data_IF_184331997656
#
_entry.id   IF_184331997656
#
_cell.length_a   1.000
_cell.length_b   1.000
_cell.length_c   1.000
_cell.angle_alpha   90.00
_cell.angle_beta   90.00
_cell.angle_gamma   90.00
#
_symmetry.space_group_name_H-M   'P 1'
#
loop_
_entity.id
_entity.type
_entity.pdbx_description
1 polymer ?
#
# COMPACT_ATOMS: atom_id res chain seq x y z
N UNK A 1 10.64 21.56 24.15
CA UNK A 1 11.02 20.94 22.57
C UNK A 1 11.28 19.02 23.35
N UNK A 2 10.56 18.83 23.01
CA UNK A 2 10.81 16.84 23.35
C UNK A 2 11.91 16.50 22.55
N UNK A 3 12.76 15.93 22.85
CA UNK A 3 13.63 15.01 22.06
C UNK A 3 12.95 13.95 21.27
N UNK A 4 13.44 13.77 20.11
CA UNK A 4 12.42 12.35 19.92
C UNK A 4 13.27 11.31 20.12
N UNK A 5 12.07 10.28 20.61
CA UNK A 5 13.06 9.15 21.60
C UNK A 5 13.94 8.23 20.14
N UNK A 6 15.00 7.56 20.42
CA UNK A 6 15.83 6.87 19.39
C UNK A 6 15.16 6.04 18.78
N UNK A 7 14.25 5.27 18.88
CA UNK A 7 13.28 4.53 18.15
C UNK A 7 12.92 5.14 16.83
N UNK A 8 12.14 5.93 17.01
CA UNK A 8 11.65 7.50 15.99
C UNK A 8 12.64 7.45 14.75
N UNK A 9 14.14 8.27 15.41
CA UNK A 9 14.80 8.96 14.81
C UNK A 9 15.42 7.53 13.04
N UNK A 10 15.73 6.34 14.05
CA UNK A 10 15.83 5.41 13.36
C UNK A 10 14.71 4.83 12.57
N UNK A 11 13.52 5.18 12.63
CA UNK A 11 12.20 4.76 11.77
C UNK A 11 12.02 5.30 10.85
N UNK A 12 12.90 7.11 11.13
CA UNK A 12 12.50 7.84 10.12
C UNK A 12 13.64 7.71 9.11
N UNK A 13 15.16 7.40 9.32
CA UNK A 13 16.23 7.06 8.44
C UNK A 13 15.79 5.65 7.89
N UNK A 14 15.18 4.90 8.79
CA UNK A 14 14.58 3.72 7.54
C UNK A 14 13.61 4.25 6.18
N UNK A 15 12.67 4.78 6.82
CA UNK A 15 12.03 5.81 5.68
C UNK A 15 12.44 6.69 4.66
N UNK A 16 13.56 7.36 5.05
CA UNK A 16 14.18 7.76 4.06
C UNK A 16 15.10 7.05 3.00
N UNK A 17 15.69 5.73 3.66
CA UNK A 17 16.19 4.86 2.91
C UNK A 17 15.39 4.21 2.44
N UNK A 18 14.12 3.74 2.64
CA UNK A 18 13.29 2.39 1.88
C UNK A 18 12.20 3.72 1.23
N UNK A 19 12.38 4.93 0.95
CA UNK A 19 11.97 5.79 0.05
C UNK A 19 12.77 5.99 -1.13
N UNK A 20 14.05 6.40 -0.99
CA UNK A 20 15.63 6.07 -1.59
C UNK A 20 15.18 4.54 -2.94
N UNK A 21 15.14 3.46 -1.87
CA UNK A 21 15.19 2.29 -2.69
C UNK A 21 13.83 1.83 -3.47
N UNK A 22 12.82 2.39 -3.13
CA UNK A 22 11.66 2.77 -3.91
C UNK A 22 11.69 3.59 -5.38
N UNK A 23 12.32 4.92 -4.90
CA UNK A 23 12.86 5.39 -6.41
C UNK A 23 13.83 5.08 -7.39
N UNK A 24 14.29 4.44 -6.99
CA UNK A 24 15.77 3.51 -7.72
C UNK A 24 15.09 2.53 -7.84
N UNK A 25 14.03 1.46 -7.59
CA UNK A 25 13.53 0.70 -8.15
C UNK A 25 12.87 1.02 -9.52
N UNK A 26 12.68 2.05 -10.07
CA UNK A 26 11.74 2.47 -10.80
C UNK A 26 12.63 2.95 -11.98
N UNK A 27 14.07 2.62 -11.79
CA UNK A 27 15.27 2.54 -13.12
C UNK A 27 15.36 2.03 -13.96
N UNK A 28 14.74 0.61 -13.58
CA UNK A 28 14.92 -0.16 -14.96
C UNK A 28 13.49 -0.69 -15.82
N UNK A 29 12.74 0.07 -15.39
CA UNK A 29 11.29 0.17 -16.25
C UNK A 29 11.27 1.61 -16.66
N UNK A 30 11.64 2.99 -16.26
CA UNK A 30 12.07 3.52 -17.24
C UNK A 30 13.32 3.72 -18.33
N UNK A 31 13.83 2.80 -18.01
CA UNK A 31 15.05 2.38 -18.51
C UNK A 31 13.86 1.49 -20.22
N UNK A 32 13.67 0.71 -20.11
CA UNK A 32 12.69 -0.27 -20.85
C UNK A 32 11.97 0.76 -21.60
N UNK A 33 11.06 2.06 -21.03
CA UNK A 33 10.44 2.58 -21.41
C UNK A 33 11.34 3.68 -22.49
N UNK A 34 12.30 3.76 -22.31
CA UNK A 34 13.06 4.94 -23.04
C UNK A 34 13.58 3.94 -23.94
N UNK A 35 14.34 3.20 -23.97
CA UNK A 35 15.53 2.16 -25.00
C UNK A 35 15.01 1.22 -25.89
N UNK A 36 13.97 0.71 -24.91
CA UNK A 36 13.23 -0.66 -25.31
C UNK A 36 12.18 -0.76 -26.26
N UNK A 37 11.91 0.76 -26.93
CA UNK A 37 10.77 0.84 -27.44
C UNK A 37 10.78 0.16 -29.03
N UNK A 38 11.82 -0.93 -29.74
CA UNK A 38 11.84 -1.12 -30.89
C UNK A 38 11.76 -2.83 -31.02
N UNK A 39 12.65 -3.64 -29.68
CA UNK A 39 13.05 -4.56 -29.54
C UNK A 39 12.00 -5.27 -28.84
N UNK A 40 11.21 -4.61 -27.95
CA UNK A 40 10.84 -5.58 -27.26
C UNK A 40 9.19 -5.74 -27.34
N UNK A 41 8.43 -4.70 -28.28
CA UNK A 41 6.91 -5.44 -28.71
C UNK A 41 5.95 -4.75 -27.14
N UNK A 42 6.29 -3.67 -26.44
CA UNK A 42 5.79 -3.50 -25.38
C UNK A 42 4.83 -2.65 -25.84
N UNK A 43 3.54 -2.90 -25.48
CA UNK A 43 2.05 -2.19 -25.81
C UNK A 43 1.43 -2.34 -24.74
N UNK A 44 0.69 -0.97 -23.53
CA UNK A 44 0.83 0.25 -24.08
C UNK A 44 2.19 0.97 -23.05
N UNK A 45 3.13 1.50 -23.51
CA UNK A 45 4.26 1.52 -22.91
C UNK A 45 4.04 3.20 -21.96
N UNK A 46 2.85 3.93 -22.32
CA UNK A 46 2.98 5.02 -22.01
C UNK A 46 2.19 5.22 -20.43
N UNK A 47 1.57 3.35 -19.84
CA UNK A 47 0.77 3.56 -19.01
C UNK A 47 2.01 2.69 -18.02
N UNK A 48 2.87 2.10 -18.43
CA UNK A 48 3.98 1.25 -17.99
C UNK A 48 5.20 2.76 -17.17
N UNK A 49 5.45 3.72 -18.08
CA UNK A 49 5.51 4.58 -17.67
C UNK A 49 5.53 5.47 -16.21
N UNK A 50 4.05 5.83 -16.91
CA UNK A 50 3.22 6.40 -16.43
C UNK A 50 3.34 5.38 -14.28
N UNK A 51 3.15 4.64 -14.11
CA UNK A 51 3.12 3.75 -13.04
C UNK A 51 4.97 3.66 -12.53
N UNK A 52 6.08 4.27 -13.14
CA UNK A 52 6.78 4.13 -13.04
C UNK A 52 7.31 5.36 -12.31
N UNK A 53 6.93 7.07 -12.97
CA UNK A 53 6.85 7.95 -12.39
C UNK A 53 5.85 8.40 -11.36
N UNK A 54 5.10 7.42 -10.80
CA UNK A 54 3.98 7.83 -10.04
C UNK A 54 4.86 6.74 -8.70
N UNK A 55 5.46 5.92 -8.95
CA UNK A 55 6.17 5.10 -7.97
C UNK A 55 7.36 5.73 -7.58
N UNK A 56 8.06 6.62 -8.83
CA UNK A 56 9.02 7.74 -8.30
C UNK A 56 9.05 8.62 -7.40
N UNK A 57 7.84 8.98 -7.80
CA UNK A 57 7.02 10.34 -6.88
C UNK A 57 6.94 10.15 -5.44
N UNK A 58 6.10 8.99 -5.38
CA UNK A 58 6.02 8.30 -4.15
C UNK A 58 7.95 7.87 -3.49
N UNK A 59 8.35 7.48 -3.96
CA UNK A 59 9.78 7.08 -3.38
C UNK A 59 10.51 8.82 -2.69
N UNK A 60 10.24 9.73 -3.70
CA UNK A 60 10.96 10.96 -3.21
C UNK A 60 9.99 11.81 -2.27
N UNK A 61 9.14 10.87 -2.21
CA UNK A 61 7.84 12.12 -1.09
C UNK A 61 7.82 11.32 0.21
N UNK A 62 8.29 9.59 -0.13
CA UNK A 62 9.11 9.31 1.23
C UNK A 62 10.21 9.86 1.75
N UNK A 63 11.08 9.95 1.01
CA UNK A 63 12.61 10.90 1.32
C UNK A 63 12.28 11.89 1.81
N UNK A 64 11.87 12.81 1.55
CA UNK A 64 11.11 14.61 1.77
C UNK A 64 10.55 14.07 3.27
N UNK A 65 9.54 13.46 3.41
CA UNK A 65 8.42 13.27 4.47
C UNK A 65 9.85 12.59 6.09
N UNK A 66 10.53 11.95 5.07
CA UNK A 66 11.56 10.96 6.31
C UNK A 66 12.66 11.98 7.06
N UNK A 67 13.14 13.09 5.95
CA UNK A 67 13.94 14.04 6.53
C UNK A 67 13.10 15.32 7.57
N UNK A 68 11.83 15.41 7.29
CA UNK A 68 11.33 16.59 7.79
C UNK A 68 10.90 16.01 9.29
N UNK A 69 11.43 17.26 9.93
CA UNK A 69 11.63 17.40 11.93
C UNK A 69 10.33 16.91 12.67
N UNK A 70 9.06 17.97 11.60
CA UNK A 70 8.13 17.93 12.10
C UNK A 70 7.19 16.23 12.20
N UNK A 71 6.42 15.19 13.16
CA UNK A 71 5.86 14.70 12.88
C UNK A 71 4.04 14.93 12.64
N UNK A 72 3.67 16.09 12.22
CA UNK A 72 2.22 16.35 12.21
C UNK A 72 1.95 15.34 10.79
N UNK A 73 0.97 14.57 10.99
CA UNK A 73 0.55 13.92 9.75
C UNK A 73 1.32 12.73 8.76
N UNK A 74 2.59 12.69 9.37
CA UNK A 74 3.83 11.83 8.71
C UNK A 74 3.27 10.46 8.40
N UNK A 75 2.47 9.90 9.30
CA UNK A 75 2.10 8.69 9.32
C UNK A 75 1.14 8.45 8.44
N UNK A 76 0.26 9.25 8.07
CA UNK A 76 -1.02 9.48 7.44
C UNK A 76 -0.21 9.48 5.46
N UNK A 77 0.98 10.41 5.48
CA UNK A 77 1.26 10.68 4.66
C UNK A 77 2.06 9.55 4.23
N UNK A 78 2.58 8.74 5.14
CA UNK A 78 3.66 7.40 4.44
C UNK A 78 2.74 6.11 4.12
N UNK A 79 1.36 5.85 4.34
CA UNK A 79 0.34 5.32 4.08
C UNK A 79 0.26 5.49 3.07
N UNK A 80 -0.23 7.01 2.65
CA UNK A 80 -0.56 7.34 1.41
C UNK A 80 0.72 6.97 0.29
N UNK A 81 1.73 7.44 0.30
CA UNK A 81 2.96 7.12 -0.23
C UNK A 81 3.15 5.34 -0.29
N UNK A 82 3.17 4.55 0.44
CA UNK A 82 2.99 2.98 0.36
C UNK A 82 1.67 2.39 -0.10
N UNK A 83 0.84 2.92 -0.43
CA UNK A 83 -0.38 2.71 -1.26
C UNK A 83 -0.26 3.37 -2.62
N UNK A 84 0.24 4.30 -3.00
CA UNK A 84 0.73 4.85 -4.38
C UNK A 84 1.47 4.14 -4.98
N UNK A 85 2.85 3.47 -3.88
CA UNK A 85 3.95 2.35 -4.79
C UNK A 85 2.94 0.81 -4.79
N UNK A 86 2.43 0.53 -3.84
CA UNK A 86 1.14 -0.40 -4.06
C UNK A 86 0.53 -0.67 -5.07
N UNK A 87 -0.20 0.44 -5.47
CA UNK A 87 -1.57 -0.22 -6.89
C UNK A 87 -0.47 0.52 -7.89
N UNK A 88 1.00 1.45 -7.95
CA UNK A 88 1.63 1.44 -9.10
C UNK A 88 2.30 -0.17 -9.66
N UNK A 89 2.46 -0.41 -8.73
CA UNK A 89 3.41 -2.07 -8.59
C UNK A 89 2.51 -3.00 -9.09
N UNK A 90 1.02 -2.98 -8.68
CA UNK A 90 0.22 -3.80 -8.87
C UNK A 90 -0.24 -3.66 -10.23
N UNK A 91 -0.68 -2.49 -10.53
CA UNK A 91 -1.38 -1.76 -12.18
C UNK A 91 0.17 -2.23 -12.93
N UNK A 92 1.19 -1.57 -12.59
CA UNK A 92 2.07 -2.33 -13.53
C UNK A 92 2.79 -3.97 -13.97
N UNK A 93 2.62 -4.53 -12.87
CA UNK A 93 2.83 -6.23 -12.89
C UNK A 93 1.70 -6.40 -14.15
N UNK A 94 0.10 -5.90 -13.78
CA UNK A 94 -0.75 -6.40 -14.68
C UNK A 94 -0.34 -6.33 -15.95
N UNK A 95 -0.27 -5.03 -16.14
CA UNK A 95 0.13 -4.99 -17.64
C UNK A 95 1.63 -5.25 -18.39
N UNK A 96 2.51 -6.03 -17.39
CA UNK A 96 3.60 -6.97 -17.92
C UNK A 96 3.58 -8.29 -17.88
N UNK A 97 2.79 -8.48 -17.35
CA UNK A 97 2.23 -9.99 -17.27
C UNK A 97 1.86 -10.61 -18.87
N UNK A 98 1.39 -9.60 -19.84
CA UNK A 98 1.34 -9.51 -21.17
C UNK A 98 2.28 -10.08 -22.05
N UNK A 99 3.33 -9.31 -21.36
CA UNK A 99 4.88 -9.24 -22.28
C UNK A 99 5.56 -10.66 -22.42
N UNK A 100 6.33 -10.75 -23.76
CA UNK A 100 7.06 -11.99 -24.35
C UNK A 100 8.15 -12.47 -23.40
N UNK A 101 8.02 -13.87 -23.32
CA UNK A 101 9.49 -14.30 -22.36
C UNK A 101 10.84 -13.89 -22.28
N UNK A 102 10.91 -12.47 -23.28
CA UNK A 102 12.47 -12.32 -23.41
C UNK A 102 12.45 -11.21 -22.43
N UNK A 103 10.96 -10.80 -21.55
CA UNK A 103 11.49 -9.29 -20.66
C UNK A 103 11.79 -10.10 -19.13
N UNK A 104 12.90 -9.61 -18.26
CA UNK A 104 13.39 -9.96 -17.48
C UNK A 104 12.55 -9.94 -16.32
N UNK A 105 12.75 -10.76 -15.57
CA UNK A 105 11.58 -11.07 -14.97
C UNK A 105 11.45 -10.48 -13.63
N UNK A 106 10.45 -9.46 -13.97
CA UNK A 106 9.65 -8.12 -13.39
C UNK A 106 8.94 -8.71 -12.04
N UNK A 107 8.87 -9.89 -12.26
CA UNK A 107 8.54 -10.58 -10.45
C UNK A 107 9.31 -10.07 -9.44
N UNK A 108 10.64 -9.95 -9.60
CA UNK A 108 11.25 -9.53 -8.27
C UNK A 108 11.17 -8.34 -8.21
N UNK A 109 11.02 -7.27 -9.11
CA UNK A 109 10.66 -5.98 -8.99
C UNK A 109 9.74 -5.72 -7.96
N UNK A 110 8.97 -6.55 -8.45
CA UNK A 110 6.89 -6.22 -8.05
C UNK A 110 7.39 -6.76 -6.49
N UNK A 111 8.05 -7.90 -6.52
CA UNK A 111 8.59 -8.33 -4.89
C UNK A 111 9.10 -7.68 -3.92
N UNK A 112 9.94 -6.64 -5.25
CA UNK A 112 10.54 -5.35 -3.42
C UNK A 112 10.01 -4.37 -3.92
N UNK A 113 9.04 -3.89 -4.38
CA UNK A 113 8.23 -3.17 -4.38
C UNK A 113 7.00 -3.32 -3.10
N UNK A 114 6.62 -4.59 -3.29
CA UNK A 114 5.30 -5.00 -2.19
C UNK A 114 6.33 -5.38 -0.98
N UNK A 115 7.21 -5.76 -0.85
CA UNK A 115 8.27 -5.76 0.31
C UNK A 115 8.34 -4.19 1.16
N UNK A 116 8.63 -3.47 -0.21
CA UNK A 116 9.17 -1.94 -0.10
C UNK A 116 7.75 -1.05 1.02
N UNK A 117 6.54 -1.60 0.53
CA UNK A 117 5.42 -1.15 0.70
C UNK A 117 4.99 -1.63 1.75
N UNK A 118 5.38 -2.82 2.39
CA UNK A 118 5.44 -3.30 3.74
C UNK A 118 6.43 -2.46 5.21
N UNK A 119 7.60 -2.59 4.08
CA UNK A 119 8.36 -1.68 5.03
C UNK A 119 8.25 -0.54 5.58
N UNK A 120 7.44 0.53 4.28
CA UNK A 120 6.86 2.04 4.92
C UNK A 120 6.19 1.95 5.42
N UNK A 121 4.67 0.97 5.49
CA UNK A 121 3.71 1.26 6.42
C UNK A 121 3.74 0.42 7.62
N UNK A 122 4.54 -0.33 7.97
CA UNK A 122 5.44 -0.98 9.38
C UNK A 122 6.03 0.25 9.71
N UNK A 123 6.78 1.09 9.33
CA UNK A 123 7.90 1.86 9.55
C UNK A 123 6.74 3.30 10.16
N UNK A 124 5.55 4.20 8.93
CA UNK A 124 4.91 4.82 9.56
C UNK A 124 3.49 4.45 10.73
N UNK A 125 3.17 2.97 10.83
CA UNK A 125 2.86 2.24 12.47
C UNK A 125 3.97 2.87 13.56
N UNK A 126 5.05 2.24 13.06
CA UNK A 126 6.15 2.65 14.42
C UNK A 126 6.30 3.63 14.66
N UNK A 127 6.37 4.44 14.01
CA UNK A 127 6.22 6.25 14.19
C UNK A 127 5.01 6.89 14.65
N UNK A 128 3.89 6.48 14.75
CA UNK A 128 2.31 7.08 15.21
C UNK A 128 2.19 6.53 16.24
N UNK A 129 2.15 4.79 15.90
CA UNK A 129 1.48 3.95 16.86
C UNK A 129 2.42 3.84 18.53
N UNK A 130 3.92 3.56 18.08
CA UNK A 130 4.71 3.36 19.30
C UNK A 130 4.11 3.10 20.49
N UNK A 131 3.38 4.40 21.36
CA UNK A 131 3.28 4.49 22.48
C UNK A 131 2.46 4.43 22.64
N UNK A 132 1.27 3.72 22.19
CA UNK A 132 -0.31 3.00 22.29
C UNK A 132 -0.82 2.29 21.80
N UNK A 133 -0.49 0.82 22.81
CA UNK A 133 -0.83 -0.37 22.47
C UNK A 133 -3.15 -0.12 22.13
N UNK A 134 -3.73 0.43 22.79
CA UNK A 134 -4.95 0.69 21.99
C UNK A 134 -4.90 1.05 20.92
N UNK A 135 -4.20 1.82 20.38
CA UNK A 135 -4.55 2.06 18.70
C UNK A 135 -3.76 1.10 17.87
N UNK A 136 -2.66 0.35 18.02
CA UNK A 136 -2.44 -1.28 18.10
C UNK A 136 -3.48 -2.04 17.72
N UNK A 137 -4.39 -2.39 18.51
CA UNK A 137 -5.60 -2.97 18.44
C UNK A 137 -6.34 -2.53 18.03
N UNK A 138 -6.67 -1.14 17.70
CA UNK A 138 -7.58 -0.75 16.55
C UNK A 138 -6.77 -1.04 15.05
N UNK A 139 -6.17 -0.72 14.98
CA UNK A 139 -5.62 -1.28 13.78
C UNK A 139 -4.91 -2.72 13.71
N UNK A 140 -5.10 -3.33 14.56
CA UNK A 140 -5.11 -4.89 14.18
C UNK A 140 -6.73 -5.67 14.00
N UNK A 141 -7.41 -5.07 14.27
CA UNK A 141 -9.10 -5.17 14.11
C UNK A 141 -9.19 -4.83 12.62
N UNK A 142 -9.03 -3.32 12.46
CA UNK A 142 -8.83 -2.88 10.78
C UNK A 142 -8.32 -3.83 10.19
N UNK A 143 -7.21 -4.04 10.03
CA UNK A 143 -6.23 -4.94 9.46
C UNK A 143 -7.19 -6.36 9.21
N UNK A 144 -7.35 -7.18 10.36
CA UNK A 144 -8.18 -8.17 10.37
C UNK A 144 -9.57 -8.43 9.44
N UNK A 145 -10.50 -7.11 9.50
CA UNK A 145 -11.71 -7.00 8.39
C UNK A 145 -11.49 -6.91 6.86
N UNK A 146 -9.97 -5.81 6.77
CA UNK A 146 -9.62 -6.11 5.77
C UNK A 146 -9.09 -7.49 4.67
N UNK A 147 -8.68 -8.64 5.72
CA UNK A 147 -8.22 -9.65 5.57
C UNK A 147 -8.79 -10.85 4.42
N UNK A 148 -10.48 -10.50 4.41
CA UNK A 148 -11.00 -11.45 2.98
C UNK A 148 -10.55 -10.65 1.94
N UNK A 149 -10.61 -9.51 1.64
CA UNK A 149 -10.54 -8.64 0.55
C UNK A 149 -8.92 -9.02 0.09
N UNK A 150 -7.68 -9.01 1.29
CA UNK A 150 -6.73 -9.61 0.86
C UNK A 150 -6.51 -10.63 0.27
N UNK A 151 -7.35 -12.04 1.07
CA UNK A 151 -7.29 -13.35 0.03
C UNK A 151 -7.69 -13.61 -0.86
N UNK A 152 -8.87 -13.05 -1.48
CA UNK A 152 -9.98 -12.47 -2.55
C UNK A 152 -8.77 -11.97 -3.58
N UNK A 153 -8.10 -11.33 -3.26
CA UNK A 153 -7.22 -10.30 -4.55
C UNK A 153 -5.93 -11.35 -4.84
N UNK A 154 -5.43 -12.13 -3.48
CA UNK A 154 -4.70 -13.28 -3.64
C UNK A 154 -5.47 -14.52 -5.19
N UNK A 155 -6.48 -14.99 -4.48
CA UNK A 155 -7.18 -15.94 -5.50
C UNK A 155 -6.88 -15.11 -6.73
N UNK A 156 -7.57 -14.25 -6.99
CA UNK A 156 -7.75 -13.97 -8.45
C UNK A 156 -6.32 -13.36 -9.37
N UNK A 157 -5.68 -12.91 -8.15
CA UNK A 157 -3.81 -12.65 -8.87
C UNK A 157 -3.42 -14.20 -9.50
N UNK A 158 -3.89 -15.31 -8.32
CA UNK A 158 -3.76 -17.03 -8.92
C UNK A 158 -4.00 -17.13 -9.98
N UNK A 159 -5.58 -16.73 -10.33
CA UNK A 159 -6.05 -17.54 -11.86
C UNK A 159 -6.81 -18.52 -10.79
N UNK A 160 -7.21 -19.12 -9.34
CA UNK A 160 -7.76 -19.95 -8.41
C UNK A 160 -8.96 -19.45 -8.29
N UNK A 161 -9.52 -18.13 -8.38
CA UNK A 161 -10.70 -17.89 -8.68
C UNK A 161 -12.26 -19.30 -9.12
N UNK A 162 -11.98 -19.97 -9.86
CA UNK A 162 -12.51 -21.78 -10.02
C UNK A 162 -12.70 -22.00 -8.61
N UNK A 163 -11.88 -21.76 -7.86
CA UNK A 163 -11.94 -23.02 -6.64
C UNK A 163 -13.33 -22.04 -5.69
N UNK A 164 -13.29 -20.79 -6.17
CA UNK A 164 -14.71 -19.95 -5.59
C UNK A 164 -15.92 -19.89 -6.06
N UNK A 165 -15.51 -20.35 -7.56
CA UNK A 165 -17.00 -19.94 -8.42
C UNK A 165 -17.56 -21.45 -8.88
N UNK A 166 -16.46 -22.44 -9.24
CA UNK A 166 -17.56 -23.64 -9.32
C UNK A 166 -18.49 -24.40 -8.90
N UNK A 167 -18.20 -24.21 -7.15
CA UNK A 167 -19.35 -24.76 -6.22
C UNK A 167 -20.73 -23.46 -6.83
N UNK A 168 -20.78 -22.19 -6.97
CA UNK A 168 -21.36 -21.34 -7.37
C UNK A 168 -21.98 -21.52 -8.86
N UNK A 169 -21.15 -22.10 -9.57
CA UNK A 169 -21.45 -22.20 -11.11
C UNK A 169 -22.46 -23.42 -11.01
N UNK A 170 -23.15 -24.42 -10.01
CA UNK A 170 -23.89 -25.51 -10.13
C UNK A 170 -25.13 -25.10 -9.71
N UNK A 171 -25.81 -23.96 -9.55
CA UNK A 171 -26.83 -23.01 -8.86
C UNK A 171 -27.78 -22.68 -9.93
N UNK A 172 -28.62 -22.14 -9.67
CA UNK A 172 -29.87 -21.10 -10.52
C UNK A 172 -29.30 -20.24 -10.57
N UNK A 173 -29.58 -19.55 -11.72
CA UNK A 173 -28.86 -18.18 -12.75
C UNK A 173 -28.85 -17.14 -11.24
N UNK A 174 -30.66 -16.98 -11.14
CA UNK A 174 -30.96 -16.17 -9.66
C UNK A 174 -30.35 -16.50 -8.59
N UNK A 175 -30.28 -17.83 -8.08
CA UNK A 175 -28.84 -17.70 -6.55
C UNK A 175 -27.95 -17.53 -6.74
N UNK A 176 -27.15 -17.49 -7.66
CA UNK A 176 -25.97 -17.30 -8.17
C UNK A 176 -25.89 -15.64 -8.01
N UNK A 177 -26.87 -15.34 -8.94
CA UNK A 177 -26.94 -13.40 -8.86
C UNK A 177 -27.36 -12.74 -7.17
N UNK A 178 -28.10 -13.79 -6.64
CA UNK A 178 -27.85 -13.01 -5.31
C UNK A 178 -26.53 -13.49 -4.41
N UNK A 179 -25.93 -14.47 -4.21
CA UNK A 179 -24.79 -14.60 -3.58
C UNK A 179 -23.86 -13.63 -4.27
N UNK A 180 -23.77 -13.36 -5.49
CA UNK A 180 -22.44 -12.45 -6.07
C UNK A 180 -23.12 -11.29 -5.45
N UNK A 181 -24.25 -10.95 -5.38
CA UNK A 181 -24.66 -9.42 -4.44
C UNK A 181 -24.49 -9.17 -3.52
N UNK A 182 -24.78 -10.19 -2.43
CA UNK A 182 -24.34 -10.41 -1.26
C UNK A 182 -23.02 -10.45 -0.66
N UNK A 183 -22.08 -10.99 -1.51
CA UNK A 183 -21.06 -11.28 -1.25
C UNK A 183 -20.38 -9.66 -1.76
N UNK A 184 -20.79 -9.09 -2.86
CA UNK A 184 -19.96 -7.70 -3.18
C UNK A 184 -20.75 -6.49 -1.88
N UNK A 185 -21.95 -6.93 -0.98
CA UNK A 185 -22.38 -6.24 0.08
C UNK A 185 -21.49 -6.55 1.44
N UNK A 186 -20.69 -7.62 1.44
CA UNK A 186 -20.07 -7.81 2.55
C UNK A 186 -18.63 -7.60 2.69
N UNK A 187 -17.98 -7.22 0.80
CA UNK A 187 -16.79 -7.02 0.90
C UNK A 187 -16.85 -5.34 0.95
N UNK A 188 -17.75 -4.60 -0.03
CA UNK A 188 -18.22 -3.23 0.77
C UNK A 188 -18.03 -2.98 2.26
N UNK A 189 -18.84 -3.55 2.79
CA UNK A 189 -19.08 -3.03 3.98
C UNK A 189 -17.55 -3.23 4.71
N UNK A 190 -16.80 -4.58 4.70
CA UNK A 190 -15.83 -4.54 5.44
C UNK A 190 -14.71 -3.76 4.91
N UNK A 191 -14.16 -3.32 3.71
CA UNK A 191 -13.58 -2.64 3.03
C UNK A 191 -13.92 -1.31 3.71
N UNK A 192 -14.79 -0.52 4.02
CA UNK A 192 -15.11 0.56 4.41
C UNK A 192 -14.87 0.33 6.09
N UNK A 193 -15.45 -0.34 6.56
CA UNK A 193 -15.63 -0.50 8.12
C UNK A 193 -13.82 -0.74 8.57
N UNK A 194 -13.22 -1.50 7.91
CA UNK A 194 -12.12 -2.14 8.06
C UNK A 194 -11.10 -0.54 7.74
N UNK A 195 -11.16 -0.01 6.72
CA UNK A 195 -10.37 0.76 6.06
C UNK A 195 -10.56 2.23 7.00
N UNK A 196 -12.12 2.67 7.65
CA UNK A 196 -11.97 3.56 8.52
C UNK A 196 -11.65 3.32 9.74
N UNK A 197 -11.67 1.92 10.29
CA UNK A 197 -10.64 2.02 11.84
C UNK A 197 -9.34 1.98 11.58
N UNK A 198 -8.28 1.73 10.65
CA UNK A 198 -7.44 1.85 10.50
C UNK A 198 -6.99 3.47 10.02
N UNK A 199 -7.45 4.05 9.07
CA UNK A 199 -7.48 5.66 9.44
C UNK A 199 -7.68 6.67 10.83
N UNK A 200 -9.05 6.04 11.65
CA UNK A 200 -9.29 6.39 12.67
C UNK A 200 -8.12 5.93 13.75
N UNK A 201 -7.36 4.43 13.69
CA UNK A 201 -6.58 4.56 14.22
C UNK A 201 -5.12 5.53 14.52
N UNK A 202 -4.86 5.99 13.48
CA UNK A 202 -3.81 7.08 12.96
C UNK A 202 -3.87 8.42 13.52
N UNK A 203 -5.53 8.62 13.32
CA UNK A 203 -6.17 9.98 13.26
C UNK A 203 -6.12 9.87 15.54
N UNK A 204 -6.40 8.99 15.82
CA UNK A 204 -6.41 9.09 17.70
C UNK A 204 -4.83 9.57 18.32
N UNK A 205 -4.01 9.31 17.35
CA UNK A 205 -2.63 9.65 17.78
C UNK A 205 -2.46 11.29 17.96
N UNK A 206 -2.98 11.82 17.09
CA UNK A 206 -3.42 13.41 16.61
C UNK A 206 -4.21 14.14 17.75
N UNK A 207 -5.54 13.88 18.02
CA UNK A 207 -6.22 13.98 18.81
C UNK A 207 -5.56 14.06 20.37
N UNK A 208 -4.92 12.81 20.70
CA UNK A 208 -3.82 12.89 22.44
C UNK A 208 -2.92 14.57 22.14
N UNK A 209 -2.02 14.58 21.29
CA UNK A 209 -1.24 15.58 21.23
C UNK A 209 -1.61 17.10 21.37
N UNK A 210 -3.04 17.44 20.68
CA UNK A 210 -3.91 18.34 20.76
C UNK A 210 -4.13 18.67 22.44
N UNK A 211 -5.09 17.58 22.93
CA UNK A 211 -5.34 17.62 24.47
C UNK A 211 -3.92 18.12 25.63
N UNK A 212 -2.88 17.81 25.15
CA UNK A 212 -1.87 17.90 25.86
C UNK A 212 -1.09 19.08 26.03
N UNK A 213 -1.39 20.10 25.00
CA UNK A 213 -1.15 21.49 24.87
C UNK A 213 -2.23 22.55 24.97
N UNK A 214 -2.84 22.17 25.78
CA UNK A 214 -3.79 23.19 25.98
C UNK A 214 -3.70 22.83 27.53
N UNK A 215 -2.63 23.87 28.32
CA UNK A 215 -2.56 24.27 29.81
C UNK A 215 -4.31 24.45 29.82
N UNK A 216 -4.36 23.80 31.10
CA UNK A 216 -5.59 24.45 31.71
C UNK A 216 -5.54 25.64 32.52
N UNK A 217 -6.33 26.37 31.36
CA UNK A 217 -6.65 27.66 31.69
C UNK A 217 -7.46 28.43 32.86
N UNK A 218 -6.62 27.74 34.38
CA UNK A 218 -6.66 28.62 35.42
C UNK A 218 -6.85 30.03 35.51
#
# INVERSE_FOLDING_TARGET
MIEPHPIQRLAYLGVVLLGAVAAISTMPGLWITVFGYEGWGLRPQFLVAGFEAMTLAAGIAAVLMGLRRDPDGIGIGLLCVAGTVFVAAFLGSMMLQSSSDQVPSLRMFVLLRMALVLGIAGLAGLIKLGDRRSCWRTLAVGAALLLPLMILMGLVARKKLTILTEPIGQLNEVLQMVLWLLFAIVIGITTIAGGHLVIRAFEMTRESGVKAREPEAE
#
